data_IF_704890087996
#
_entry.id   IF_704890087996
#
_cell.length_a   1.000
_cell.length_b   1.000
_cell.length_c   1.000
_cell.angle_alpha   90.00
_cell.angle_beta   90.00
_cell.angle_gamma   90.00
#
_symmetry.space_group_name_H-M   'P 1'
#
loop_
_entity.id
_entity.type
_entity.pdbx_description
1 polymer ?
#
# COMPACT_ATOMS: atom_id res chain seq x y z
N UNK A 1 -4.10 20.21 11.89
CA UNK A 1 -3.47 21.07 10.97
C UNK A 1 -2.56 20.16 10.26
N UNK A 2 -2.35 19.60 8.91
CA UNK A 2 -1.57 18.31 8.59
C UNK A 2 -0.65 19.22 7.79
N UNK A 3 0.15 19.66 8.34
CA UNK A 3 1.93 20.39 7.23
C UNK A 3 2.19 19.89 6.56
N UNK A 4 2.06 19.74 5.50
CA UNK A 4 2.40 19.35 4.44
C UNK A 4 3.82 20.90 4.35
N UNK A 5 4.46 20.21 4.71
CA UNK A 5 5.74 20.84 3.61
C UNK A 5 6.55 20.36 2.93
N UNK A 6 6.71 20.85 1.65
CA UNK A 6 7.58 20.40 0.61
C UNK A 6 8.74 20.87 0.44
N UNK A 7 9.44 20.49 1.49
CA UNK A 7 11.07 20.71 1.41
C UNK A 7 12.03 19.94 -0.02
N UNK A 8 12.54 20.74 -0.89
CA UNK A 8 13.14 20.64 -1.64
C UNK A 8 14.48 20.27 -1.75
N UNK A 9 14.86 19.14 -2.39
CA UNK A 9 14.30 18.13 -3.32
C UNK A 9 13.22 17.34 -2.13
N UNK A 10 11.92 17.03 -3.13
CA UNK A 10 11.29 15.97 -2.88
C UNK A 10 10.79 15.51 -1.67
N UNK A 11 11.01 15.85 -0.52
CA UNK A 11 10.66 14.89 0.68
C UNK A 11 8.94 15.41 1.05
N UNK A 12 8.51 14.48 1.01
CA UNK A 12 6.93 14.57 1.57
C UNK A 12 7.12 13.66 2.87
N UNK A 13 6.53 14.25 3.73
CA UNK A 13 6.08 13.76 5.26
C UNK A 13 4.85 13.81 5.25
N UNK A 14 4.35 12.98 4.92
CA UNK A 14 2.62 12.21 5.13
C UNK A 14 2.57 11.54 7.01
N UNK A 15 2.04 12.53 7.89
CA UNK A 15 1.84 12.03 8.82
C UNK A 15 0.54 10.70 9.04
N UNK A 16 1.30 9.57 9.32
CA UNK A 16 -0.25 8.66 9.13
C UNK A 16 -0.57 8.04 8.37
N UNK A 17 -0.71 7.39 7.50
CA UNK A 17 -1.35 6.66 6.43
C UNK A 17 -2.12 5.38 7.53
N UNK A 18 -2.81 5.69 8.57
CA UNK A 18 -3.60 4.61 9.16
C UNK A 18 -4.99 5.79 8.59
N UNK A 19 -5.48 4.56 7.85
CA UNK A 19 -6.84 4.60 6.80
C UNK A 19 -7.96 5.19 8.16
N UNK A 20 -7.67 5.83 8.43
CA UNK A 20 -9.58 6.13 9.35
C UNK A 20 -10.28 6.81 8.04
N UNK A 21 -11.57 5.86 8.20
CA UNK A 21 -11.82 6.76 6.36
C UNK A 21 -12.58 8.25 6.68
N UNK A 22 -12.97 8.01 8.38
CA UNK A 22 -13.27 9.68 8.27
C UNK A 22 -12.37 10.45 8.74
N UNK A 23 -11.13 10.42 9.28
CA UNK A 23 -9.81 11.13 9.02
C UNK A 23 -9.38 11.41 7.59
N UNK A 24 -9.51 10.55 6.87
CA UNK A 24 -9.27 10.75 5.00
C UNK A 24 -10.28 11.67 4.35
N UNK A 25 -11.41 11.78 4.44
CA UNK A 25 -12.38 12.23 4.26
C UNK A 25 -12.07 13.87 4.99
N UNK A 26 -11.51 14.15 5.72
CA UNK A 26 -11.30 14.85 6.56
C UNK A 26 -9.79 15.73 5.66
N UNK A 27 -9.20 14.63 5.69
CA UNK A 27 -7.75 15.06 4.91
C UNK A 27 -8.09 16.00 3.30
N UNK A 28 -9.08 14.68 3.01
CA UNK A 28 -9.46 16.00 1.36
C UNK A 28 -9.99 16.98 1.45
N UNK A 29 -11.30 17.63 2.80
CA UNK A 29 -11.84 18.08 2.48
C UNK A 29 -10.61 19.55 2.68
N UNK A 30 -9.78 19.56 3.64
CA UNK A 30 -8.49 20.61 3.96
C UNK A 30 -7.45 20.69 2.87
N UNK A 31 -7.54 19.62 2.23
CA UNK A 31 -6.45 19.66 0.94
C UNK A 31 -7.07 20.00 -0.58
N UNK A 32 -8.09 20.50 -0.58
CA UNK A 32 -9.01 20.79 -1.74
C UNK A 32 -8.75 19.56 -3.09
N UNK A 33 -8.73 18.43 -2.74
CA UNK A 33 -9.05 17.13 -3.48
C UNK A 33 -10.34 16.48 -3.11
N UNK A 34 -10.92 16.88 -3.74
CA UNK A 34 -12.23 15.88 -3.91
C UNK A 34 -12.09 14.65 -4.16
N UNK A 35 -12.25 14.02 -2.78
CA UNK A 35 -12.55 12.67 -2.94
C UNK A 35 -13.57 11.88 -4.06
N UNK A 36 -13.35 11.12 -4.83
CA UNK A 36 -14.13 10.62 -6.05
C UNK A 36 -14.68 9.37 -5.19
N UNK A 37 -15.50 9.76 -4.12
CA UNK A 37 -15.80 9.10 -3.51
C UNK A 37 -17.02 7.72 -4.07
N UNK A 38 -17.33 6.69 -4.75
CA UNK A 38 -17.68 6.05 -4.70
C UNK A 38 -18.09 5.01 -3.26
N UNK A 39 -18.95 4.29 -2.79
CA UNK A 39 -18.81 4.00 -1.68
C UNK A 39 -17.55 2.63 -1.75
N UNK A 40 -16.98 3.08 -0.99
CA UNK A 40 -16.23 2.30 0.10
C UNK A 40 -14.39 2.12 -0.70
N UNK A 41 -14.53 2.96 -1.83
CA UNK A 41 -13.71 3.68 -2.20
C UNK A 41 -13.26 4.87 -2.17
N UNK A 42 -11.76 5.14 -2.51
CA UNK A 42 -11.20 6.66 -2.31
C UNK A 42 -9.84 6.67 -3.06
N UNK A 43 -10.09 7.64 -4.45
CA UNK A 43 -9.02 7.61 -5.06
C UNK A 43 -8.00 9.26 -4.76
N UNK A 44 -7.14 8.82 -5.05
CA UNK A 44 -5.53 9.67 -4.45
C UNK A 44 -5.33 10.62 -6.12
N UNK A 45 -5.12 11.60 -6.04
CA UNK A 45 -4.01 12.17 -7.09
C UNK A 45 -2.56 12.28 -6.25
N UNK A 46 -1.57 11.43 -6.87
CA UNK A 46 -0.12 11.99 -6.39
C UNK A 46 -0.10 13.53 -6.22
N UNK A 47 1.00 14.24 -5.44
CA UNK A 47 1.33 15.55 -4.85
C UNK A 47 3.20 15.66 -5.14
N UNK A 48 3.60 14.38 -5.34
CA UNK A 48 4.76 14.64 -4.79
C UNK A 48 5.37 14.40 -6.42
N UNK A 49 6.85 14.51 -6.67
CA UNK A 49 7.34 14.49 -8.32
C UNK A 49 7.24 14.90 -9.53
N UNK A 50 6.23 15.90 -9.24
CA UNK A 50 5.16 16.49 -10.31
C UNK A 50 4.87 15.11 -11.16
N UNK A 51 4.38 13.78 -10.41
CA UNK A 51 3.69 13.29 -10.34
C UNK A 51 2.36 12.97 -11.41
N UNK A 52 2.09 12.27 -12.07
CA UNK A 52 0.58 12.02 -12.47
C UNK A 52 0.23 10.60 -12.46
N UNK A 53 -1.21 10.06 -12.49
CA UNK A 53 -2.00 8.93 -12.41
C UNK A 53 -2.86 9.13 -10.83
N UNK A 54 -2.94 7.76 -10.09
CA UNK A 54 -3.50 8.22 -9.13
C UNK A 54 -3.26 6.39 -8.16
N UNK A 55 -3.67 6.83 -6.77
CA UNK A 55 -3.68 5.81 -6.09
C UNK A 55 -5.11 5.47 -5.11
N UNK A 56 -5.67 4.33 -5.41
CA UNK A 56 -7.13 3.98 -4.78
C UNK A 56 -6.98 3.32 -3.92
N UNK A 57 -7.61 3.33 -2.88
CA UNK A 57 -7.47 2.62 -1.96
C UNK A 57 -9.16 2.26 -1.58
N UNK A 58 -9.26 0.98 -1.51
CA UNK A 58 -10.67 -0.03 -1.49
C UNK A 58 -10.25 -0.59 -0.48
N UNK A 59 -11.59 -0.47 0.54
CA UNK A 59 -11.86 -1.08 2.08
C UNK A 59 -12.87 -1.77 1.76
N UNK A 60 -12.55 -3.62 1.56
CA UNK A 60 -13.46 -4.66 1.48
C UNK A 60 -13.97 -4.80 2.79
N UNK A 61 -13.36 -5.52 3.98
CA UNK A 61 -14.01 -5.91 4.72
C UNK A 61 -13.12 -5.68 6.04
N UNK A 62 -13.64 -5.42 7.58
CA UNK A 62 -12.81 -4.99 8.60
C UNK A 62 -11.42 -5.63 9.11
N UNK A 63 -10.02 -4.67 8.90
CA UNK A 63 -9.13 -5.32 8.75
C UNK A 63 -8.14 -5.66 7.04
N UNK A 64 -9.23 -5.66 6.42
CA UNK A 64 -9.01 -6.06 4.77
C UNK A 64 -8.81 -4.92 3.94
N UNK A 65 -8.00 -4.45 2.95
CA UNK A 65 -8.10 -3.10 2.62
C UNK A 65 -7.30 -3.87 1.00
N UNK A 66 -7.16 -3.30 -0.27
CA UNK A 66 -6.60 -3.05 -1.42
C UNK A 66 -6.11 -1.63 -1.66
N UNK A 67 -5.23 -1.26 -1.82
CA UNK A 67 -4.36 -0.35 -2.70
C UNK A 67 -3.65 -0.63 -4.00
N UNK A 68 -4.46 0.30 -4.70
CA UNK A 68 -4.02 0.36 -6.41
C UNK A 68 -3.11 1.51 -6.48
N UNK A 69 -2.24 1.26 -7.08
CA UNK A 69 -1.46 2.46 -7.67
C UNK A 69 -1.14 2.12 -9.06
N UNK A 70 -1.29 2.92 -10.05
CA UNK A 70 -1.09 3.69 -11.18
C UNK A 70 -0.07 5.15 -11.23
N UNK A 71 0.72 4.89 -11.10
CA UNK A 71 1.34 6.78 -11.14
C UNK A 71 2.98 6.72 -12.03
N UNK A 72 2.83 7.76 -12.59
CA UNK A 72 4.07 7.99 -13.52
C UNK A 72 4.83 9.15 -12.90
N UNK A 73 5.54 9.00 -12.09
CA UNK A 73 6.80 10.06 -11.77
C UNK A 73 7.69 10.85 -12.61
N UNK A 74 7.41 12.03 -12.88
CA UNK A 74 8.59 12.72 -13.85
C UNK A 74 9.92 13.06 -13.07
N UNK A 75 9.39 13.78 -11.63
CA UNK A 75 10.44 13.80 -11.01
C UNK A 75 10.71 13.08 -10.26
N UNK A 76 12.44 12.97 -10.10
CA UNK A 76 12.55 11.66 -8.72
C UNK A 76 11.85 12.48 -7.00
N UNK A 77 11.51 11.76 -6.43
CA UNK A 77 10.72 12.20 -5.32
C UNK A 77 10.93 11.35 -4.32
N UNK A 78 10.66 11.44 -3.00
CA UNK A 78 10.60 10.53 -1.93
C UNK A 78 9.91 10.78 -0.90
N UNK A 79 8.82 10.02 -0.35
CA UNK A 79 7.74 9.98 0.40
C UNK A 79 8.38 9.57 1.52
N UNK A 80 8.32 10.08 2.84
CA UNK A 80 8.65 9.89 4.10
C UNK A 80 7.09 9.48 4.39
N UNK A 81 7.42 8.13 5.46
CA UNK A 81 5.55 7.48 6.19
C UNK A 81 6.31 7.11 7.26
N UNK A 82 5.25 7.19 8.38
CA UNK A 82 5.97 5.63 9.09
C UNK A 82 5.14 4.46 9.29
N UNK A 83 4.93 3.45 9.67
CA UNK A 83 4.58 2.24 9.06
C UNK A 83 3.41 1.76 10.17
N UNK A 84 2.24 1.74 9.77
CA UNK A 84 0.94 1.20 10.19
C UNK A 84 1.53 -0.30 11.17
N UNK A 85 0.74 -0.93 12.03
CA UNK A 85 0.87 -2.77 12.38
C UNK A 85 -0.18 -3.27 11.22
N UNK A 86 0.30 -3.75 10.01
CA UNK A 86 -0.58 -4.33 9.47
C UNK A 86 0.46 -5.04 8.74
N UNK A 87 0.34 -6.41 8.02
CA UNK A 87 0.42 -7.38 6.94
C UNK A 87 0.87 -6.73 5.42
N UNK A 88 0.91 -6.61 4.81
CA UNK A 88 1.31 -6.30 3.38
C UNK A 88 1.69 -7.33 2.53
N UNK A 89 0.77 -7.44 1.58
CA UNK A 89 1.30 -8.06 0.58
C UNK A 89 1.60 -7.15 -0.83
N UNK A 90 2.44 -6.86 -1.37
CA UNK A 90 2.77 -5.77 -2.47
C UNK A 90 3.51 -6.63 -3.59
N UNK A 91 2.33 -6.28 -4.67
CA UNK A 91 2.53 -6.52 -6.11
C UNK A 91 2.94 -5.59 -7.08
N UNK A 92 4.21 -6.28 -7.57
CA UNK A 92 5.00 -4.59 -8.74
C UNK A 92 4.62 -5.31 -9.82
N UNK A 93 3.71 -4.93 -10.81
CA UNK A 93 3.76 -5.40 -11.64
C UNK A 93 4.77 -4.53 -12.81
N UNK A 94 4.55 -3.28 -12.26
CA UNK A 94 5.77 -2.34 -13.63
C UNK A 94 6.54 -0.76 -12.86
N UNK A 95 7.33 -0.49 -13.13
CA UNK A 95 8.34 0.44 -12.43
C UNK A 95 9.17 -0.20 -11.34
N UNK A 96 10.14 0.83 -11.00
CA UNK A 96 11.25 0.44 -10.14
C UNK A 96 10.83 1.38 -8.81
N UNK A 97 11.26 1.17 -7.66
CA UNK A 97 10.91 2.20 -6.64
C UNK A 97 12.27 1.81 -5.60
N UNK A 98 12.46 2.76 -4.20
CA UNK A 98 13.21 2.28 -3.53
C UNK A 98 12.72 1.90 -2.00
N UNK A 99 12.86 1.18 -1.43
CA UNK A 99 11.92 1.72 0.08
C UNK A 99 13.69 1.37 0.82
N UNK A 100 13.31 2.33 1.68
CA UNK A 100 14.41 2.32 2.80
C UNK A 100 13.66 2.35 4.55
N UNK A 101 14.21 1.09 5.87
CA UNK A 101 13.83 1.18 6.56
C UNK A 101 14.34 2.00 7.59
N UNK A 102 14.13 2.60 8.33
CA UNK A 102 15.08 2.79 9.68
C UNK A 102 16.11 3.40 9.75
N UNK A 103 16.63 4.03 8.19
CA UNK A 103 18.09 4.23 8.30
C UNK A 103 18.83 3.24 7.43
N UNK A 104 18.46 2.57 7.01
CA UNK A 104 18.81 0.74 6.67
C UNK A 104 19.28 0.81 4.94
N UNK A 105 19.92 0.21 4.53
CA UNK A 105 19.72 0.41 3.05
C UNK A 105 19.12 0.65 2.37
N UNK A 106 18.66 0.97 1.20
CA UNK A 106 17.52 1.03 0.19
C UNK A 106 17.78 -0.18 -0.57
N UNK A 107 16.23 -1.07 -0.16
CA UNK A 107 15.99 -2.03 -1.35
C UNK A 107 14.86 -1.52 -2.24
N UNK A 108 15.69 -2.51 -3.46
CA UNK A 108 14.63 -1.55 -4.56
C UNK A 108 13.52 -3.13 -4.82
N UNK A 109 12.59 -2.24 -5.13
CA UNK A 109 11.15 -3.04 -5.03
C UNK A 109 11.21 -3.50 -6.76
N UNK A 110 11.46 -4.44 -7.30
CA UNK A 110 11.83 -4.45 -8.78
C UNK A 110 10.34 -5.16 -9.76
N UNK A 111 10.84 -4.34 -11.12
CA UNK A 111 9.17 -5.13 -11.73
C UNK A 111 8.98 -7.20 -11.84
N UNK A 112 7.61 -7.23 -11.54
CA UNK A 112 7.37 -8.42 -11.15
C UNK A 112 7.65 -9.39 -10.02
N UNK A 113 7.65 -8.35 -9.11
CA UNK A 113 7.93 -8.66 -7.69
C UNK A 113 6.95 -9.01 -6.67
N UNK A 114 6.83 -10.07 -5.89
CA UNK A 114 5.72 -9.99 -5.20
C UNK A 114 6.54 -9.46 -3.15
N UNK A 115 6.13 -8.43 -2.42
CA UNK A 115 6.63 -7.96 -1.44
C UNK A 115 6.00 -8.94 -0.38
N UNK A 116 6.36 -9.34 0.90
CA UNK A 116 5.86 -9.50 1.98
C UNK A 116 5.85 -8.85 3.12
N UNK A 117 5.69 -7.49 3.77
CA UNK A 117 5.91 -6.50 4.49
C UNK A 117 5.24 -6.86 5.77
N UNK A 118 5.92 -6.64 7.51
CA UNK A 118 5.43 -6.80 8.37
C UNK A 118 6.34 -5.20 9.17
N UNK A 119 5.66 -4.75 10.14
CA UNK A 119 7.03 -3.51 10.68
C UNK A 119 6.18 -3.65 11.75
N UNK A 120 7.05 -3.31 12.73
CA UNK A 120 5.98 -2.53 14.53
C UNK A 120 5.18 -0.66 13.90
N UNK A 121 4.93 -0.64 14.56
CA UNK A 121 3.85 0.78 14.44
C UNK A 121 5.03 1.71 14.97
N UNK A 122 5.11 2.82 13.92
CA UNK A 122 6.12 3.93 14.10
C UNK A 122 7.05 3.70 13.05
N UNK A 123 7.52 2.57 12.76
CA UNK A 123 8.71 2.42 12.06
C UNK A 123 8.66 3.47 10.91
N UNK A 124 10.26 4.48 10.50
CA UNK A 124 10.23 5.02 9.76
C UNK A 124 10.29 4.46 8.60
N UNK A 125 9.52 5.02 7.17
CA UNK A 125 9.87 4.36 6.16
C UNK A 125 10.06 5.17 5.28
N UNK A 126 10.71 5.41 3.91
CA UNK A 126 10.90 6.37 3.31
C UNK A 126 11.10 6.04 1.55
N UNK A 127 9.90 6.01 0.87
CA UNK A 127 9.87 5.29 -0.68
C UNK A 127 10.84 6.50 -1.37
N UNK A 128 11.46 5.80 -2.37
CA UNK A 128 12.36 6.00 -3.50
C UNK A 128 11.86 6.18 -4.50
N UNK A 129 10.96 7.14 -5.21
CA UNK A 129 10.47 6.94 -6.74
C UNK A 129 10.90 7.85 -7.80
N UNK A 130 11.82 6.92 -8.72
CA UNK A 130 12.80 7.35 -9.44
C UNK A 130 12.14 7.81 -10.90
N UNK A 131 12.45 9.08 -11.64
CA UNK A 131 12.41 9.97 -12.51
C UNK A 131 11.98 9.15 -13.56
N UNK A 132 10.83 9.65 -14.52
CA UNK A 132 10.56 8.40 -15.72
C UNK A 132 10.09 7.51 -15.86
N UNK A 133 9.82 6.45 -13.96
CA UNK A 133 9.12 5.33 -13.40
C UNK A 133 8.00 5.63 -13.76
N UNK A 134 7.45 4.66 -14.81
CA UNK A 134 5.94 4.36 -14.02
C UNK A 134 5.52 2.88 -12.88
N UNK A 135 4.82 3.65 -12.08
CA UNK A 135 4.75 2.36 -11.79
C UNK A 135 3.47 1.52 -11.48
N UNK A 136 2.78 0.53 -11.43
CA UNK A 136 1.73 -0.23 -11.69
C UNK A 136 2.00 -1.10 -10.07
N UNK A 137 0.88 -1.30 -8.97
CA UNK A 137 0.79 -1.89 -8.28
C UNK A 137 -0.34 -2.36 -7.55
N UNK A 138 -0.73 -3.68 -6.77
CA UNK A 138 -1.54 -3.80 -6.03
C UNK A 138 -0.73 -4.25 -4.62
N UNK A 139 -1.70 -3.73 -3.93
CA UNK A 139 -0.82 -4.35 -2.45
C UNK A 139 -2.42 -4.14 -1.50
N UNK A 140 -2.36 -5.80 -0.59
CA UNK A 140 -3.28 -6.46 -0.13
C UNK A 140 -2.81 -5.70 1.24
N UNK A 141 -3.71 -5.13 2.42
CA UNK A 141 -3.26 -4.55 3.79
C UNK A 141 -4.55 -5.72 4.77
N UNK A 142 -3.75 -6.32 5.78
CA UNK A 142 -4.57 -7.28 6.28
C UNK A 142 -3.98 -6.63 7.86
N UNK A 143 -4.84 -6.86 8.69
CA UNK A 143 -4.60 -6.50 10.07
C UNK A 143 -4.70 -8.07 10.50
N UNK A 144 -4.45 -8.07 11.95
CA UNK A 144 -4.20 -9.54 12.58
C UNK A 144 -5.69 -10.50 12.87
N UNK A 145 -6.52 -9.72 12.72
CA UNK A 145 -7.93 -10.12 13.00
C UNK A 145 -8.57 -10.91 12.15
N UNK A 146 -8.49 -9.85 10.95
CA UNK A 146 -9.19 -10.40 9.64
C UNK A 146 -7.69 -11.93 8.94
N UNK A 147 -7.02 -11.70 9.43
CA UNK A 147 -6.17 -13.08 9.28
C UNK A 147 -6.17 -14.33 10.12
N UNK A 148 -6.56 -13.92 11.56
CA UNK A 148 -6.90 -14.89 12.49
C UNK A 148 -8.05 -15.76 12.01
N UNK A 149 -8.91 -15.14 11.26
CA UNK A 149 -9.92 -15.88 10.54
C UNK A 149 -9.26 -17.00 9.12
N UNK A 150 -8.65 -16.23 8.40
CA UNK A 150 -8.47 -16.86 7.13
C UNK A 150 -7.47 -17.62 7.71
N UNK A 151 -6.71 -17.86 8.61
CA UNK A 151 -5.58 -18.64 8.58
C UNK A 151 -5.63 -19.93 10.00
N UNK A 152 -6.76 -19.53 10.45
CA UNK A 152 -6.87 -20.47 11.69
C UNK A 152 -6.91 -21.81 11.32
N UNK A 153 -5.84 -22.48 12.68
CA UNK A 153 -5.42 -23.98 12.40
C UNK A 153 -3.99 -24.15 11.73
N UNK A 154 -3.60 -22.99 10.85
CA UNK A 154 -2.51 -23.18 9.69
C UNK A 154 -1.05 -22.33 10.30
N UNK A 155 -1.10 -21.71 11.46
CA UNK A 155 -0.27 -20.39 11.69
C UNK A 155 0.89 -20.87 11.87
N UNK A 156 0.90 -22.17 12.40
CA UNK A 156 2.41 -23.35 12.72
C UNK A 156 3.11 -23.72 11.44
N UNK A 157 2.42 -23.35 10.65
CA UNK A 157 3.37 -23.34 9.02
C UNK A 157 3.86 -22.16 8.53
N UNK A 158 3.56 -20.96 9.04
CA UNK A 158 4.29 -19.79 8.88
C UNK A 158 5.03 -19.75 9.39
N UNK A 159 6.43 -18.15 8.86
CA UNK A 159 7.21 -18.13 9.66
C UNK A 159 7.10 -17.49 10.73
N UNK A 160 8.07 -17.56 11.92
CA UNK A 160 7.23 -16.91 13.41
C UNK A 160 6.60 -15.61 13.72
N UNK A 161 7.60 -15.05 12.51
CA UNK A 161 7.33 -13.68 12.88
C UNK A 161 5.46 -13.32 12.18
N UNK A 162 5.22 -13.90 11.47
CA UNK A 162 3.94 -13.91 11.04
C UNK A 162 2.97 -14.59 11.91
N UNK A 163 3.42 -16.13 12.34
CA UNK A 163 2.31 -16.52 13.24
C UNK A 163 2.11 -15.43 14.50
N UNK A 164 3.01 -15.08 15.44
CA UNK A 164 3.02 -14.15 16.13
C UNK A 164 2.29 -13.02 15.54
N UNK A 165 2.45 -12.31 14.86
CA UNK A 165 1.08 -11.15 13.74
C UNK A 165 0.12 -11.78 13.86
N UNK A 166 -0.38 -13.02 13.55
CA UNK A 166 -1.79 -13.59 13.45
C UNK A 166 -2.42 -14.32 14.66
N UNK A 167 -1.71 -14.63 15.41
CA UNK A 167 -1.82 -15.42 17.00
C UNK A 167 -2.48 -14.28 17.51
N UNK A 168 -1.25 -13.31 17.90
CA UNK A 168 -1.07 -12.58 18.81
C UNK A 168 -0.98 -11.08 18.84
N UNK A 169 -1.10 -10.52 17.22
CA UNK A 169 -1.30 -9.10 17.15
C UNK A 169 0.60 -8.39 17.03
N UNK A 170 1.28 -9.11 17.73
CA UNK A 170 2.47 -8.61 18.12
C UNK A 170 3.39 -8.52 16.39
N UNK A 171 3.21 -7.05 16.35
CA UNK A 171 3.94 -6.95 15.00
C UNK A 171 5.86 -7.41 14.80
N UNK A 172 6.50 -8.38 14.79
CA UNK A 172 7.98 -8.17 14.85
C UNK A 172 8.29 -7.87 12.90
N UNK A 173 9.42 -7.04 12.80
CA UNK A 173 9.96 -6.98 11.63
C UNK A 173 9.79 -7.92 10.56
N UNK A 174 9.38 -7.98 10.16
CA UNK A 174 9.23 -9.26 8.73
C UNK A 174 9.54 -8.98 6.98
N UNK A 175 10.72 -9.16 6.45
CA UNK A 175 10.34 -9.03 5.05
C UNK A 175 10.49 -9.94 4.15
N UNK A 176 9.93 -10.42 3.21
CA UNK A 176 10.47 -11.43 2.10
C UNK A 176 10.25 -10.39 0.43
N UNK A 177 10.94 -10.93 -0.36
CA UNK A 177 10.13 -10.48 -1.60
C UNK A 177 10.86 -12.32 -2.49
N UNK A 178 9.58 -12.02 -3.16
CA UNK A 178 9.57 -13.14 -4.43
C UNK A 178 9.53 -12.54 -5.42
N UNK A 179 9.44 -13.72 -6.86
CA UNK A 179 9.31 -13.16 -7.86
C UNK A 179 7.60 -13.56 -7.94
N UNK A 180 6.85 -12.58 -8.69
CA UNK A 180 5.64 -13.37 -9.01
C UNK A 180 5.25 -14.43 -10.06
N UNK A 181 4.25 -15.31 -9.55
CA UNK A 181 3.99 -16.39 -10.31
C UNK A 181 2.73 -15.78 -11.66
N UNK A 182 2.62 -16.01 -12.34
CA UNK A 182 1.88 -15.85 -13.94
C UNK A 182 0.33 -15.90 -12.92
N UNK A 183 -0.64 -16.57 -12.48
CA UNK A 183 -2.02 -16.33 -11.38
C UNK A 183 -1.93 -14.93 -10.85
N UNK A 184 -0.30 -14.76 -10.38
CA UNK A 184 -0.55 -13.28 -9.17
C UNK A 184 -0.55 -12.10 -10.28
N UNK A 185 0.31 -12.44 -11.52
CA UNK A 185 0.36 -11.35 -12.10
C UNK A 185 -1.05 -11.16 -12.98
N UNK A 186 -1.63 -11.85 -13.18
CA UNK A 186 -3.06 -12.26 -13.70
C UNK A 186 -3.86 -11.25 -13.24
N UNK A 187 -3.93 -12.15 -11.91
CA UNK A 187 -4.80 -11.05 -10.80
C UNK A 187 -4.70 -9.54 -10.37
N UNK A 188 -3.39 -9.81 -10.36
CA UNK A 188 -3.04 -7.89 -10.13
C UNK A 188 -3.23 -7.04 -11.45
N UNK A 189 -3.36 -7.62 -12.48
CA UNK A 189 -3.68 -7.20 -13.46
C UNK A 189 -5.16 -6.59 -13.84
N UNK A 190 -5.96 -7.84 -13.68
CA UNK A 190 -7.24 -7.51 -13.63
C UNK A 190 -7.68 -6.46 -12.59
N UNK A 191 -7.11 -6.57 -11.57
CA UNK A 191 -7.67 -5.14 -10.25
C UNK A 191 -7.17 -3.88 -11.26
N UNK A 192 -6.25 -4.18 -11.94
CA UNK A 192 -5.32 -2.83 -11.90
C UNK A 192 -6.72 -2.31 -13.40
N UNK A 193 -6.78 -3.50 -14.05
CA UNK A 193 -7.52 -2.37 -15.56
C UNK A 193 -9.05 -2.42 -15.40
N UNK A 194 -9.30 -3.59 -14.03
CA UNK A 194 -11.09 -3.05 -14.11
C UNK A 194 -11.96 -1.38 -14.22
N UNK A 195 -12.70 -1.97 -15.03
CA UNK A 195 -13.84 -0.32 -15.36
C UNK A 195 -14.79 -0.45 -14.57
N UNK A 196 -15.54 -1.09 -13.84
CA UNK A 196 -16.08 -1.56 -12.82
C UNK A 196 -16.34 -0.10 -12.04
N UNK A 197 -17.80 0.07 -11.66
CA UNK A 197 -17.34 1.25 -10.73
C UNK A 197 -18.46 0.57 -9.17
N UNK A 198 -18.46 1.34 -8.27
CA UNK A 198 -19.36 1.40 -6.98
C UNK A 198 -18.91 0.09 -6.80
N UNK A 199 -20.25 -0.27 -6.26
CA UNK A 199 -20.26 -1.69 -5.21
C UNK A 199 -19.59 -2.70 -6.39
N UNK A 200 -20.22 -2.67 -7.24
CA UNK A 200 -19.53 -3.99 -8.37
C UNK A 200 -17.89 -4.07 -8.69
N UNK A 201 -17.33 -3.18 -8.42
CA UNK A 201 -15.95 -2.94 -8.57
C UNK A 201 -15.47 -3.46 -7.20
N UNK A 202 -16.06 -2.91 -6.09
CA UNK A 202 -15.57 -3.71 -5.05
C UNK A 202 -16.11 -5.10 -4.80
N UNK A 203 -16.78 -5.88 -4.85
CA UNK A 203 -17.11 -7.08 -5.19
C UNK A 203 -16.63 -7.47 -6.19
N UNK A 204 -15.26 -7.25 -7.57
CA UNK A 204 -14.67 -7.62 -8.34
C UNK A 204 -13.94 -7.95 -7.96
N UNK A 205 -13.11 -6.56 -6.94
CA UNK A 205 -11.34 -6.36 -6.11
C UNK A 205 -11.38 -7.56 -5.09
N UNK A 206 -12.69 -7.62 -4.35
CA UNK A 206 -12.52 -8.97 -3.54
C UNK A 206 -12.59 -10.47 -3.73
N UNK A 207 -13.41 -10.36 -5.15
CA UNK A 207 -12.92 -11.72 -5.55
C UNK A 207 -11.93 -12.53 -6.39
N UNK A 208 -11.26 -11.40 -5.91
CA UNK A 208 -9.60 -11.50 -6.56
C UNK A 208 -8.32 -11.04 -5.91
N UNK A 209 -8.62 -10.79 -5.05
CA UNK A 209 -7.57 -10.11 -3.61
C UNK A 209 -7.77 -11.24 -2.51
#
# INVERSE_FOLDING_TARGET
>A
MVDMKFKNPGKVTPENWHIDPDALKNYYALSGIQPLSEEGAIRLQPTFGDAEGFREIVLLEDGFQVVIGDITCHKEAYLSMKSDVSLKFHYRLEGSSGLEISNHEENQIANYSMGVLLHPEGIAKQEHYLAGEHERSVTLICESAFLQDLFSGITNKLPNALSAYIDEGTAVAYRASLPMKTDMVTAANMILTNTLRGALRRCYIEGRA
#
